data_IF_398346237225
#
_entry.id   IF_398346237225
#
_cell.length_a   1.000
_cell.length_b   1.000
_cell.length_c   1.000
_cell.angle_alpha   90.00
_cell.angle_beta   90.00
_cell.angle_gamma   90.00
#
_symmetry.space_group_name_H-M   'P 1'
#
loop_
_entity.id
_entity.type
_entity.pdbx_description
1 polymer ?
#
# COMPACT_ATOMS: atom_id res chain seq x y z
N UNK A 1 -3.74 -13.64 21.88
CA UNK A 1 -2.13 -14.10 22.47
C UNK A 1 -1.89 -12.62 23.12
N UNK A 2 -0.80 -12.97 23.75
CA UNK A 2 -0.48 -11.53 24.24
C UNK A 2 0.85 -10.89 23.46
N UNK A 3 0.71 -9.68 23.08
CA UNK A 3 1.51 -9.27 22.14
C UNK A 3 2.87 -9.76 22.65
N UNK A 4 3.61 -10.10 23.75
CA UNK A 4 4.39 -10.71 23.93
C UNK A 4 5.03 -12.33 23.55
N UNK A 5 3.77 -13.19 23.48
CA UNK A 5 3.91 -14.38 23.02
C UNK A 5 3.88 -14.40 21.62
N UNK A 6 3.15 -13.71 20.54
CA UNK A 6 3.12 -13.19 19.30
C UNK A 6 4.59 -12.86 18.81
N UNK A 7 5.30 -12.20 19.48
CA UNK A 7 6.72 -11.62 19.33
C UNK A 7 8.02 -12.82 19.24
N UNK A 8 7.05 -13.50 20.72
CA UNK A 8 8.33 -14.46 20.75
C UNK A 8 8.23 -15.85 19.62
N UNK A 9 6.80 -16.13 19.38
CA UNK A 9 6.57 -17.04 18.44
C UNK A 9 7.43 -16.83 16.91
N UNK A 10 7.48 -15.09 16.82
CA UNK A 10 7.50 -14.46 15.48
C UNK A 10 9.11 -13.96 15.09
N UNK A 11 9.73 -13.86 16.23
CA UNK A 11 11.08 -13.08 16.37
C UNK A 11 11.91 -14.07 17.42
N UNK A 12 11.57 -14.32 18.11
CA UNK A 12 12.32 -15.11 19.17
C UNK A 12 12.54 -14.08 20.18
N UNK A 13 11.94 -13.37 20.39
CA UNK A 13 12.26 -12.59 21.48
C UNK A 13 11.05 -12.08 22.48
N UNK A 14 10.33 -11.83 23.35
CA UNK A 14 9.07 -11.48 24.04
C UNK A 14 9.28 -10.15 23.86
N UNK A 15 10.54 -9.28 24.17
CA UNK A 15 10.72 -8.03 24.37
C UNK A 15 10.58 -7.26 23.18
N UNK A 16 10.22 -6.32 23.08
CA UNK A 16 9.24 -5.25 21.88
C UNK A 16 10.47 -3.91 21.62
N UNK A 17 11.22 -3.97 22.38
CA UNK A 17 12.32 -3.17 21.69
C UNK A 17 13.48 -4.13 21.36
N UNK A 18 13.84 -4.77 21.59
CA UNK A 18 14.55 -6.47 20.75
C UNK A 18 14.05 -6.33 19.54
N UNK A 19 12.76 -6.38 19.50
CA UNK A 19 12.21 -6.80 18.21
C UNK A 19 12.07 -5.32 16.92
N UNK A 20 12.47 -4.62 17.87
CA UNK A 20 12.78 -3.22 16.84
C UNK A 20 14.42 -2.79 16.25
N UNK A 21 15.11 -3.79 17.45
CA UNK A 21 16.67 -3.74 17.78
C UNK A 21 17.16 -2.10 18.28
N UNK A 22 16.45 -2.02 19.30
CA UNK A 22 16.53 -0.73 20.44
C UNK A 22 16.64 -0.81 21.04
N UNK A 23 17.66 -0.34 22.05
CA UNK A 23 17.84 -0.46 23.84
C UNK A 23 16.38 -0.31 24.16
N UNK A 24 16.17 -0.38 25.78
CA UNK A 24 15.21 -0.06 26.28
C UNK A 24 15.86 1.38 26.66
N UNK A 25 14.28 2.07 27.06
CA UNK A 25 14.78 3.78 27.27
C UNK A 25 15.29 4.54 26.21
N UNK A 26 15.28 3.95 24.42
CA UNK A 26 15.57 4.18 23.33
C UNK A 26 14.57 5.92 22.87
N UNK A 27 15.08 6.54 22.57
CA UNK A 27 14.29 7.81 22.44
C UNK A 27 13.35 7.54 21.28
N UNK A 28 12.07 8.56 20.68
CA UNK A 28 10.74 8.17 20.35
C UNK A 28 11.61 7.82 18.34
N UNK A 29 12.95 9.01 18.23
CA UNK A 29 13.04 9.22 16.98
C UNK A 29 14.41 7.48 16.90
N UNK A 30 14.39 7.19 17.43
CA UNK A 30 14.98 5.93 18.07
C UNK A 30 14.44 4.39 17.52
N UNK A 31 13.18 4.71 18.17
CA UNK A 31 11.97 3.33 18.17
C UNK A 31 11.49 4.09 16.46
N UNK A 32 11.72 4.99 15.82
CA UNK A 32 10.67 5.14 14.42
C UNK A 32 12.20 4.75 13.96
N UNK A 33 13.45 4.72 14.24
CA UNK A 33 14.40 4.60 13.13
C UNK A 33 14.61 2.93 13.29
N UNK A 34 14.33 2.25 14.32
CA UNK A 34 14.48 1.23 14.45
C UNK A 34 13.41 0.02 14.16
N UNK A 35 12.31 1.03 13.71
CA UNK A 35 11.03 0.15 13.01
C UNK A 35 10.90 0.35 11.58
N UNK A 36 11.39 1.54 11.02
CA UNK A 36 11.72 1.69 9.89
C UNK A 36 13.08 0.38 9.06
N UNK A 37 13.90 0.17 9.87
CA UNK A 37 14.62 -0.74 9.30
C UNK A 37 14.55 -2.40 9.62
N UNK A 38 13.47 -2.52 10.62
CA UNK A 38 12.99 -3.80 10.91
C UNK A 38 11.49 -3.92 9.50
N UNK A 39 10.95 -2.50 9.31
CA UNK A 39 9.85 -3.32 8.08
C UNK A 39 10.85 -3.14 6.59
N UNK A 40 11.66 -2.58 6.69
CA UNK A 40 12.22 -2.85 5.13
C UNK A 40 12.50 -4.30 5.06
N UNK A 41 12.93 -4.67 6.01
CA UNK A 41 13.61 -6.22 6.35
C UNK A 41 12.14 -7.04 5.92
N UNK A 42 10.51 -6.90 6.53
CA UNK A 42 9.88 -8.01 6.96
C UNK A 42 8.78 -7.79 5.62
N UNK A 43 9.24 -6.60 4.76
CA UNK A 43 7.99 -6.58 3.67
C UNK A 43 7.90 -7.49 2.38
N UNK A 44 6.36 -7.53 2.56
CA UNK A 44 5.72 -8.89 1.85
C UNK A 44 5.95 -8.99 0.17
N UNK A 45 6.69 -7.45 -0.19
CA UNK A 45 7.20 -7.27 -1.64
C UNK A 45 8.57 -7.30 -1.75
N UNK A 46 9.34 -7.82 -0.47
CA UNK A 46 10.46 -7.92 -0.94
C UNK A 46 11.06 -9.64 -0.86
N UNK A 47 10.32 -10.43 -0.41
CA UNK A 47 10.04 -12.19 -0.12
C UNK A 47 9.43 -13.00 -0.79
N UNK A 48 9.95 -13.85 -1.32
CA UNK A 48 9.50 -15.18 -2.68
C UNK A 48 8.04 -15.17 -2.05
N UNK A 49 6.99 -15.89 -2.71
CA UNK A 49 6.11 -15.94 -2.82
C UNK A 49 5.33 -17.17 -1.69
N UNK A 50 6.09 -17.77 -1.56
CA UNK A 50 6.16 -19.18 -0.22
C UNK A 50 6.31 -18.11 0.76
N UNK A 51 6.86 -16.97 1.38
CA UNK A 51 7.14 -16.23 2.50
C UNK A 51 6.52 -15.52 2.16
N UNK A 52 5.60 -15.09 1.68
CA UNK A 52 4.63 -13.84 1.73
C UNK A 52 3.68 -13.63 3.21
N UNK A 53 3.15 -14.57 3.33
CA UNK A 53 2.20 -15.00 4.77
C UNK A 53 2.98 -14.77 5.74
N UNK A 54 3.80 -15.30 5.93
CA UNK A 54 4.92 -15.64 7.36
C UNK A 54 5.32 -13.90 7.17
N UNK A 55 5.98 -13.32 5.93
CA UNK A 55 6.47 -11.94 6.05
C UNK A 55 5.31 -11.14 6.34
N UNK A 56 3.93 -11.30 5.68
CA UNK A 56 3.02 -10.41 6.50
C UNK A 56 2.07 -10.54 8.05
N UNK A 57 2.29 -12.09 8.54
CA UNK A 57 2.49 -12.02 10.06
C UNK A 57 3.46 -11.31 10.88
N UNK A 58 4.46 -11.58 10.43
CA UNK A 58 5.33 -10.64 10.97
C UNK A 58 5.70 -9.35 11.26
N UNK A 59 5.14 -8.56 10.15
CA UNK A 59 4.71 -7.85 9.81
C UNK A 59 3.89 -6.95 10.43
N UNK A 60 2.92 -7.64 10.73
CA UNK A 60 1.56 -7.52 11.58
C UNK A 60 2.03 -6.72 12.77
N UNK A 61 2.49 -7.93 13.38
CA UNK A 61 3.07 -7.99 14.66
C UNK A 61 4.23 -7.00 14.94
N UNK A 62 5.30 -6.66 13.83
CA UNK A 62 5.85 -5.46 14.27
C UNK A 62 5.00 -3.99 13.94
N UNK A 63 4.62 -3.73 13.56
CA UNK A 63 3.42 -2.64 13.54
C UNK A 63 2.79 -2.61 15.07
N UNK A 64 2.22 -3.45 15.48
CA UNK A 64 1.21 -3.62 17.04
C UNK A 64 2.37 -2.97 18.18
N UNK A 65 3.92 -3.59 17.51
CA UNK A 65 5.22 -2.93 18.61
C UNK A 65 5.45 -1.98 18.82
N UNK A 66 5.19 -1.28 17.25
CA UNK A 66 5.64 -0.20 17.53
C UNK A 66 4.31 0.86 17.97
N UNK A 67 3.41 0.20 17.57
CA UNK A 67 1.97 0.88 18.24
C UNK A 67 2.15 1.26 19.78
N UNK A 68 2.42 0.08 20.22
CA UNK A 68 2.67 0.41 21.87
C UNK A 68 3.93 1.48 22.21
N UNK A 69 5.13 0.51 21.62
CA UNK A 69 6.24 1.53 22.19
C UNK A 69 6.37 3.17 21.30
N UNK A 70 5.92 3.32 19.91
CA UNK A 70 5.56 4.91 19.86
C UNK A 70 4.52 5.64 21.09
N UNK A 71 3.42 5.34 21.57
CA UNK A 71 2.64 6.21 22.57
C UNK A 71 3.56 6.04 23.36
N UNK A 72 3.99 7.38 24.54
CA UNK A 72 4.92 7.57 25.34
C UNK A 72 3.48 6.73 26.90
N UNK A 73 1.98 7.17 27.08
CA UNK A 73 1.67 6.49 27.61
C UNK A 73 1.47 4.95 27.82
N UNK A 74 1.54 4.11 26.61
CA UNK A 74 1.30 2.60 26.48
C UNK A 74 2.83 2.25 27.04
N UNK A 75 3.83 2.81 26.35
CA UNK A 75 5.44 2.88 26.94
C UNK A 75 5.96 2.52 28.20
N UNK A 76 5.34 3.48 28.64
CA UNK A 76 5.55 3.04 30.21
C UNK A 76 4.98 2.69 30.99
N UNK A 77 3.39 1.75 30.58
CA UNK A 77 2.56 1.11 31.05
C UNK A 77 3.77 -0.16 30.76
N UNK A 78 3.99 -0.62 29.59
CA UNK A 78 5.00 -1.46 28.86
C UNK A 78 6.40 -1.40 29.74
N UNK A 79 6.95 -0.82 30.40
CA UNK A 79 8.29 -0.38 30.80
C UNK A 79 8.03 -0.72 32.27
N UNK A 80 6.85 -0.25 32.90
CA UNK A 80 6.98 -0.91 34.50
C UNK A 80 5.91 -2.23 34.73
N UNK A 81 5.02 -2.84 33.88
CA UNK A 81 4.54 -3.70 33.83
C UNK A 81 5.23 -5.06 33.11
N UNK A 82 5.62 -4.99 31.80
CA UNK A 82 6.03 -6.04 31.03
C UNK A 82 5.29 -6.53 30.06
N UNK A 83 3.69 -6.07 30.44
CA UNK A 83 2.34 -6.26 29.81
C UNK A 83 1.87 -5.37 28.43
N UNK A 84 1.12 -6.01 27.76
CA UNK A 84 0.79 -5.05 26.65
C UNK A 84 -1.01 -5.35 27.08
N UNK A 85 -2.01 -4.42 27.37
CA UNK A 85 -2.91 -5.06 26.79
C UNK A 85 -3.63 -5.30 25.59
N UNK A 86 -4.64 -5.77 24.99
CA UNK A 86 -4.51 -6.70 23.73
C UNK A 86 -5.53 -5.50 22.97
N UNK A 87 -6.24 -5.27 24.26
CA UNK A 87 -7.96 -4.55 24.15
C UNK A 87 -8.05 -3.44 24.07
N UNK A 88 -7.11 -2.69 23.44
CA UNK A 88 -7.00 -1.31 23.13
C UNK A 88 -7.22 -0.91 21.96
N UNK A 89 -8.89 -0.83 21.79
CA UNK A 89 -9.43 -0.16 20.42
C UNK A 89 -8.97 0.04 19.22
N UNK A 90 -7.72 1.11 19.29
CA UNK A 90 -6.71 1.23 18.18
C UNK A 90 -6.27 0.18 17.48
N UNK A 91 -6.20 -1.20 17.22
CA UNK A 91 -5.95 -2.23 16.29
C UNK A 91 -6.98 -3.05 15.76
N UNK A 92 -8.01 -2.08 15.69
CA UNK A 92 -9.07 -2.83 14.58
C UNK A 92 -8.97 -2.28 13.27
N UNK A 93 -8.84 -3.35 12.42
CA UNK A 93 -9.22 -2.73 10.68
C UNK A 93 -9.35 -1.93 10.18
N UNK A 94 -8.72 -0.84 9.90
CA UNK A 94 -8.75 0.21 9.30
C UNK A 94 -7.83 1.47 9.16
N UNK A 95 -6.73 0.99 9.44
CA UNK A 95 -5.17 1.54 9.33
C UNK A 95 -5.11 1.67 7.82
N UNK A 96 -5.73 3.01 7.30
CA UNK A 96 -4.96 3.10 5.95
C UNK A 96 -3.07 3.41 5.64
N UNK A 97 -2.58 2.24 5.62
CA UNK A 97 -1.37 2.04 5.40
C UNK A 97 -0.85 2.90 4.51
N UNK A 98 -1.35 3.33 3.73
CA UNK A 98 -0.77 5.22 3.28
C UNK A 98 -0.84 5.79 3.54
N UNK A 99 -1.45 6.66 4.68
CA UNK A 99 -1.55 7.60 5.41
C UNK A 99 -0.06 7.43 6.82
N UNK A 100 -0.14 5.79 6.93
CA UNK A 100 0.86 5.81 7.92
C UNK A 100 2.11 5.87 7.28
N UNK A 101 2.30 5.67 5.98
CA UNK A 101 3.64 5.11 5.76
C UNK A 101 3.66 6.71 4.87
N UNK A 102 3.42 7.50 4.63
CA UNK A 102 3.42 9.24 4.41
C UNK A 102 3.92 9.88 5.30
N UNK A 103 2.87 9.49 7.23
CA UNK A 103 3.66 9.61 8.26
C UNK A 103 5.11 9.41 8.42
N UNK A 104 5.75 8.43 8.46
CA UNK A 104 6.92 7.67 8.51
C UNK A 104 7.43 8.20 7.50
N UNK A 105 7.42 7.89 5.98
CA UNK A 105 8.33 8.27 5.26
C UNK A 105 8.14 9.73 4.66
N UNK A 106 8.14 11.19 4.60
CA UNK A 106 7.98 11.75 3.99
C UNK A 106 8.75 12.28 2.97
N UNK A 107 8.42 11.22 1.59
CA UNK A 107 9.11 11.46 0.35
C UNK A 107 7.91 12.32 -0.23
N UNK A 108 8.02 13.42 -0.71
CA UNK A 108 7.48 14.32 -1.39
C UNK A 108 7.43 13.79 -3.60
N UNK A 109 6.71 14.38 -3.78
CA UNK A 109 7.19 14.24 -5.41
C UNK A 109 8.07 14.83 -5.82
N UNK A 110 8.68 16.07 -5.42
CA UNK A 110 9.83 17.27 -5.39
C UNK A 110 10.85 16.13 -4.87
N UNK A 111 11.14 15.22 -3.81
CA UNK A 111 12.24 14.51 -3.58
C UNK A 111 12.60 13.21 -5.01
N UNK A 112 11.33 12.80 -5.26
CA UNK A 112 11.61 11.73 -6.40
C UNK A 112 11.82 12.52 -7.59
N UNK A 113 11.66 13.90 -7.91
CA UNK A 113 12.15 14.66 -9.43
C UNK A 113 13.73 14.85 -8.81
N UNK A 114 14.07 15.24 -7.64
CA UNK A 114 15.57 15.50 -7.55
C UNK A 114 15.99 14.06 -7.36
N UNK A 115 16.19 12.88 -7.18
CA UNK A 115 16.62 11.90 -7.23
C UNK A 115 16.41 11.52 -8.83
N UNK A 116 15.38 11.65 -9.20
CA UNK A 116 15.29 11.53 -10.62
C UNK A 116 16.65 12.22 -11.72
N UNK A 117 16.89 13.63 -11.49
CA UNK A 117 17.93 14.27 -11.46
C UNK A 117 19.09 13.99 -11.44
N UNK A 118 19.05 13.45 -9.99
CA UNK A 118 20.57 13.55 -9.29
C UNK A 118 21.10 11.87 -10.00
N UNK A 119 20.22 10.75 -10.55
CA UNK A 119 20.62 9.52 -10.42
C UNK A 119 20.71 9.37 -12.22
N UNK A 120 19.98 10.28 -12.94
CA UNK A 120 20.17 10.14 -14.54
C UNK A 120 21.67 11.05 -14.72
N UNK A 121 22.32 10.22 -15.74
CA UNK A 121 24.13 10.48 -16.15
C UNK A 121 24.53 10.29 -15.24
N UNK A 122 24.44 9.48 -14.06
CA UNK A 122 24.99 9.71 -12.86
C UNK A 122 25.99 8.38 -13.22
N UNK A 123 27.71 7.92 -12.29
CA UNK A 123 28.19 6.37 -12.35
C UNK A 123 27.25 5.46 -11.84
N UNK A 124 26.09 6.03 -11.31
CA UNK A 124 25.25 5.00 -10.75
C UNK A 124 24.40 4.24 -11.69
N UNK A 125 23.73 5.27 -12.29
CA UNK A 125 22.98 4.61 -13.84
C UNK A 125 23.87 4.03 -14.67
N UNK A 126 25.20 4.25 -15.05
CA UNK A 126 26.13 3.45 -15.68
C UNK A 126 26.47 2.32 -15.25
N UNK A 127 26.64 1.76 -14.00
CA UNK A 127 26.67 0.72 -13.31
C UNK A 127 25.37 -0.02 -13.24
N UNK A 128 24.29 0.63 -13.02
CA UNK A 128 22.94 -0.23 -13.56
C UNK A 128 22.64 -0.81 -14.65
N UNK A 129 22.63 0.16 -15.72
CA UNK A 129 22.90 0.03 -16.92
C UNK A 129 23.82 -1.59 -17.52
N UNK A 130 25.09 -1.19 -16.86
CA UNK A 130 25.58 -2.44 -17.22
C UNK A 130 25.43 -3.68 -16.81
N UNK A 131 24.89 -3.55 -14.79
CA UNK A 131 24.85 -5.24 -14.50
C UNK A 131 23.21 -5.35 -15.52
N UNK A 132 22.31 -4.59 -15.35
CA UNK A 132 21.01 -5.09 -16.59
C UNK A 132 21.78 -5.78 -17.70
N UNK A 133 22.85 -4.85 -18.31
CA UNK A 133 22.93 -5.54 -19.67
C UNK A 133 23.69 -7.19 -19.98
N UNK A 134 24.82 -7.13 -18.66
CA UNK A 134 25.17 -8.52 -18.55
C UNK A 134 23.90 -8.94 -18.42
N UNK A 135 23.40 -9.01 -17.24
CA UNK A 135 21.51 -10.27 -16.66
C UNK A 135 20.91 -10.36 -17.97
N UNK A 136 20.68 -9.82 -18.74
CA UNK A 136 19.98 -9.81 -20.05
C UNK A 136 20.49 -10.00 -21.14
N UNK A 137 22.12 -10.21 -21.26
CA UNK A 137 22.73 -10.60 -22.35
C UNK A 137 22.38 -9.68 -23.31
N UNK A 138 22.22 -8.17 -22.98
CA UNK A 138 22.06 -7.32 -24.87
C UNK A 138 20.67 -7.04 -24.84
N UNK A 139 19.44 -7.96 -24.22
CA UNK A 139 18.25 -7.79 -24.68
C UNK A 139 17.80 -6.10 -24.09
N UNK A 140 17.56 -5.44 -25.14
CA UNK A 140 17.20 -3.70 -24.90
C UNK A 140 15.82 -4.00 -24.31
N UNK A 141 14.65 -4.36 -24.45
CA UNK A 141 13.69 -4.68 -24.05
C UNK A 141 13.43 -4.89 -22.57
N UNK A 142 14.51 -5.57 -22.07
CA UNK A 142 14.25 -5.64 -20.48
C UNK A 142 15.16 -4.71 -19.97
N UNK A 143 16.41 -4.72 -20.53
CA UNK A 143 17.43 -3.16 -20.02
C UNK A 143 16.00 -2.32 -19.52
N UNK A 144 15.79 -1.46 -20.91
CA UNK A 144 14.50 -0.51 -20.29
C UNK A 144 13.97 -0.75 -19.60
N UNK A 145 12.96 -1.95 -19.05
CA UNK A 145 12.04 -2.48 -18.25
C UNK A 145 12.80 -2.23 -16.72
N UNK A 146 13.83 -2.52 -16.14
CA UNK A 146 15.21 -2.68 -15.65
C UNK A 146 15.11 -1.99 -14.61
N UNK A 147 16.23 -0.86 -15.52
CA UNK A 147 16.73 0.12 -15.03
C UNK A 147 16.05 1.61 -14.29
N UNK A 148 16.05 1.98 -13.57
CA UNK A 148 15.09 3.18 -12.87
C UNK A 148 15.44 3.92 -13.60
N UNK A 149 14.39 4.81 -13.18
CA UNK A 149 14.37 6.41 -13.83
C UNK A 149 14.22 6.43 -15.49
N UNK A 150 14.19 5.24 -16.13
CA UNK A 150 14.60 4.89 -17.51
C UNK A 150 12.70 5.30 -18.02
N UNK A 151 12.81 6.30 -19.31
CA UNK A 151 11.73 5.83 -20.49
C UNK A 151 11.84 5.38 -21.49
N UNK A 152 11.18 5.15 -22.36
CA UNK A 152 11.35 5.52 -24.17
C UNK A 152 11.80 6.21 -25.04
N UNK A 153 11.99 7.55 -24.18
CA UNK A 153 12.31 8.61 -24.53
C UNK A 153 14.20 8.49 -24.38
N UNK A 154 14.61 7.84 -23.42
CA UNK A 154 15.71 7.58 -22.82
C UNK A 154 16.85 6.55 -24.23
N UNK A 155 16.27 5.44 -24.84
CA UNK A 155 16.39 4.78 -24.96
C UNK A 155 17.78 5.14 -25.85
N UNK A 156 17.89 6.44 -26.69
CA UNK A 156 18.96 6.34 -27.62
C UNK A 156 20.60 6.32 -26.51
N UNK A 157 20.17 7.21 -25.61
CA UNK A 157 21.02 7.90 -24.31
C UNK A 157 21.49 6.15 -23.77
N UNK A 158 20.70 5.62 -23.35
CA UNK A 158 20.87 4.02 -22.98
C UNK A 158 21.83 3.20 -23.97
N UNK A 159 21.46 3.41 -24.99
CA UNK A 159 22.26 2.46 -26.28
C UNK A 159 23.64 3.14 -26.79
N UNK A 160 23.56 4.38 -26.15
CA UNK A 160 24.94 5.26 -26.62
C UNK A 160 25.66 4.80 -25.14
N UNK A 161 25.34 4.76 -23.89
CA UNK A 161 26.07 4.34 -22.52
C UNK A 161 26.61 2.84 -23.31
N UNK A 162 25.65 2.13 -23.37
CA UNK A 162 25.99 0.62 -23.66
C UNK A 162 26.95 0.47 -24.47
N UNK A 163 27.16 1.34 -25.48
CA UNK A 163 28.21 1.09 -26.41
C UNK A 163 29.63 1.49 -26.69
N UNK A 164 29.73 2.76 -25.38
CA UNK A 164 30.80 3.46 -24.92
C UNK A 164 31.43 2.34 -24.11
N UNK A 165 30.73 1.88 -23.71
CA UNK A 165 31.18 0.34 -22.41
C UNK A 165 32.09 -0.23 -22.82
N UNK A 166 31.24 -0.86 -24.04
CA UNK A 166 31.78 -2.08 -25.23
C UNK A 166 32.49 -1.78 -26.05
N UNK A 167 33.60 -0.46 -26.51
CA UNK A 167 34.16 0.07 -26.82
C UNK A 167 35.41 -0.08 -26.13
N UNK A 168 35.07 0.51 -24.64
CA UNK A 168 36.00 0.78 -23.60
C UNK A 168 36.49 -0.96 -22.91
N UNK A 169 35.96 -1.88 -23.40
CA UNK A 169 35.86 -3.10 -22.94
C UNK A 169 35.38 -3.46 -21.94
N UNK A 170 34.31 -2.40 -20.95
CA UNK A 170 34.19 -3.10 -19.71
C UNK A 170 32.82 -3.91 -19.57
N UNK A 171 32.08 -4.29 -20.96
CA UNK A 171 31.13 -5.18 -21.39
C UNK A 171 31.32 -5.93 -22.73
N UNK A 172 31.04 -7.30 -22.47
CA UNK A 172 31.03 -8.28 -24.31
C UNK A 172 30.34 -7.70 -25.04
N UNK A 173 30.57 -7.97 -26.10
CA UNK A 173 29.53 -7.77 -27.04
C UNK A 173 28.41 -8.47 -26.90
N UNK A 174 26.93 -8.51 -26.88
CA UNK A 174 26.52 -9.82 -27.38
C UNK A 174 25.44 -9.23 -28.74
N UNK A 175 25.11 -10.80 -29.38
CA UNK A 175 24.58 -10.52 -30.49
C UNK A 175 23.03 -9.85 -30.34
N UNK A 176 22.42 -9.91 -29.33
CA UNK A 176 20.92 -9.35 -29.36
C UNK A 176 21.39 -7.98 -29.39
N UNK A 177 21.50 -7.16 -29.12
CA UNK A 177 22.22 -5.99 -28.69
C UNK A 177 22.24 -5.56 -30.41
N UNK A 178 24.04 -5.96 -30.72
CA UNK A 178 24.33 -5.78 -32.65
C UNK A 178 23.88 -5.74 -32.96
N UNK A 179 22.81 -6.76 -33.39
CA UNK A 179 21.46 -6.95 -34.48
C UNK A 179 20.78 -6.83 -34.34
N UNK A 180 20.16 -5.96 -32.93
CA UNK A 180 18.90 -5.21 -33.34
C UNK A 180 18.69 -4.50 -34.53
N UNK A 181 17.13 -4.63 -35.36
CA UNK A 181 16.64 -4.26 -36.20
C UNK A 181 16.19 -2.53 -36.04
N UNK A 182 15.85 -2.12 -36.55
CA UNK A 182 15.73 -0.66 -36.36
C UNK A 182 13.69 -0.68 -36.09
N UNK A 183 13.63 -1.74 -36.92
CA UNK A 183 11.97 -2.00 -36.45
C UNK A 183 11.41 -2.61 -35.45
N UNK A 184 12.56 -3.43 -34.78
CA UNK A 184 12.25 -3.64 -33.37
C UNK A 184 12.45 -2.61 -32.64
N UNK A 185 13.51 -1.32 -32.67
CA UNK A 185 13.37 0.02 -32.07
C UNK A 185 12.22 0.52 -32.30
N UNK A 186 11.52 1.15 -32.62
CA UNK A 186 10.64 1.83 -33.75
C UNK A 186 9.46 0.84 -33.37
N UNK A 187 8.85 -0.19 -33.06
CA UNK A 187 7.90 -0.83 -32.25
C UNK A 187 8.19 -0.38 -30.97
N UNK A 188 8.79 -0.68 -29.97
CA UNK A 188 9.03 -0.60 -28.55
C UNK A 188 8.53 0.96 -28.39
N UNK A 189 9.29 2.38 -29.25
CA UNK A 189 8.70 3.83 -28.75
C UNK A 189 7.32 3.29 -29.57
N UNK A 190 6.82 2.81 -30.35
CA UNK A 190 5.39 2.73 -31.00
C UNK A 190 4.18 2.44 -29.86
N UNK A 191 4.90 1.36 -28.92
CA UNK A 191 4.16 0.69 -28.01
C UNK A 191 4.17 1.40 -26.81
N UNK A 192 5.30 2.12 -26.36
CA UNK A 192 5.12 3.43 -25.45
C UNK A 192 4.51 4.53 -25.13
N UNK A 193 4.54 4.90 -27.09
CA UNK A 193 3.67 5.96 -27.18
C UNK A 193 2.12 5.23 -27.13
N UNK A 194 1.94 4.46 -27.87
CA UNK A 194 0.44 4.16 -27.51
C UNK A 194 0.18 3.66 -26.28
N UNK A 195 0.53 3.30 -25.47
CA UNK A 195 -0.20 3.01 -24.18
C UNK A 195 0.22 4.19 -23.57
N UNK A 196 1.30 5.20 -23.49
CA UNK A 196 0.82 6.56 -22.72
C UNK A 196 -0.72 7.23 -23.32
N UNK A 197 -0.93 6.73 -24.59
CA UNK A 197 -2.21 7.09 -25.14
C UNK A 197 -3.06 6.65 -24.68
N UNK A 198 -3.42 5.74 -24.57
CA UNK A 198 -3.80 4.41 -23.75
C UNK A 198 -4.22 5.30 -22.53
N UNK A 199 -3.42 5.26 -21.13
CA UNK A 199 -3.22 5.84 -20.25
C UNK A 199 -3.72 7.61 -20.24
N UNK A 200 -3.38 8.54 -20.48
CA UNK A 200 -4.13 9.50 -20.79
C UNK A 200 -5.50 9.16 -21.53
N UNK A 201 -6.46 8.83 -22.42
CA UNK A 201 -7.46 8.48 -22.39
C UNK A 201 -8.38 8.05 -20.85
N UNK A 202 -7.53 6.90 -20.22
CA UNK A 202 -8.26 6.83 -19.06
C UNK A 202 -8.19 7.28 -17.71
N UNK A 203 -7.68 8.25 -17.72
CA UNK A 203 -7.39 9.45 -16.88
C UNK A 203 -8.67 10.25 -17.03
N UNK A 204 -8.47 10.94 -18.36
CA UNK A 204 -9.57 11.23 -18.82
C UNK A 204 -11.03 11.16 -18.92
N UNK A 205 -10.95 9.72 -19.19
CA UNK A 205 -12.32 8.97 -18.50
C UNK A 205 -12.87 8.66 -17.73
N UNK A 206 -11.80 8.98 -16.61
CA UNK A 206 -12.05 8.34 -15.22
C UNK A 206 -12.37 9.88 -14.43
N UNK A 207 -12.39 11.09 -15.24
CA UNK A 207 -12.00 12.35 -14.81
C UNK A 207 -11.02 12.48 -13.46
N UNK A 208 -9.68 12.12 -13.61
CA UNK A 208 -8.42 11.95 -12.81
C UNK A 208 -7.68 12.94 -13.10
N UNK A 209 -7.78 14.53 -12.71
CA UNK A 209 -7.40 15.49 -13.36
C UNK A 209 -6.44 16.08 -12.44
N UNK A 210 -6.63 16.18 -11.05
CA UNK A 210 -6.03 16.40 -9.38
C UNK A 210 -5.65 15.30 -8.41
N UNK A 211 -5.04 15.70 -7.51
CA UNK A 211 -4.27 15.37 -6.68
C UNK A 211 -5.37 14.06 -6.16
N UNK A 212 -6.28 14.37 -5.66
CA UNK A 212 -7.14 13.91 -4.98
C UNK A 212 -8.40 12.98 -5.72
N UNK A 213 -8.64 13.19 -6.92
CA UNK A 213 -9.85 12.85 -7.72
C UNK A 213 -9.70 11.00 -7.63
N UNK A 214 -8.74 10.25 -7.27
CA UNK A 214 -9.25 9.30 -7.57
C UNK A 214 -9.83 8.26 -6.33
N UNK A 215 -9.45 9.17 -5.19
CA UNK A 215 -10.02 9.14 -3.78
C UNK A 215 -11.61 9.85 -3.79
N UNK A 216 -11.49 10.68 -4.19
CA UNK A 216 -12.88 11.24 -4.58
C UNK A 216 -14.12 10.23 -5.04
N UNK A 217 -13.36 9.65 -6.43
CA UNK A 217 -14.09 8.63 -6.98
C UNK A 217 -14.14 7.04 -6.61
N UNK A 218 -13.47 7.01 -5.28
CA UNK A 218 -13.76 5.63 -4.64
C UNK A 218 -14.63 6.00 -3.51
N UNK A 219 -14.33 7.00 -3.03
CA UNK A 219 -15.15 7.78 -1.61
C UNK A 219 -16.91 7.47 -2.58
N UNK A 220 -17.20 8.46 -3.59
CA UNK A 220 -18.58 8.32 -4.34
C UNK A 220 -18.88 6.98 -4.91
N UNK A 221 -17.98 5.84 -5.23
CA UNK A 221 -18.86 4.07 -5.78
C UNK A 221 -18.74 3.88 -4.06
N UNK A 222 -18.38 4.41 -2.74
CA UNK A 222 -19.04 3.44 -1.61
C UNK A 222 -20.22 4.17 -1.32
N UNK A 223 -20.45 5.37 -1.48
CA UNK A 223 -21.62 6.10 -1.14
C UNK A 223 -22.68 5.30 -2.15
N UNK A 224 -22.39 5.13 -3.28
CA UNK A 224 -23.47 4.74 -4.16
C UNK A 224 -23.60 3.22 -3.82
N UNK A 225 -22.52 2.13 -3.73
CA UNK A 225 -23.04 0.84 -2.80
C UNK A 225 -23.67 1.46 -1.42
N UNK A 226 -23.41 2.31 -0.63
CA UNK A 226 -24.46 2.06 0.64
C UNK A 226 -25.88 2.68 0.58
N UNK A 227 -26.02 3.15 -0.46
CA UNK A 227 -27.50 4.14 -1.01
C UNK A 227 -27.94 2.78 -2.13
N UNK A 228 -27.70 1.82 -2.66
CA UNK A 228 -28.43 0.60 -3.03
C UNK A 228 -27.86 -0.39 -2.12
N UNK A 229 -27.86 -0.43 -1.00
CA UNK A 229 -27.96 -1.38 -0.05
C UNK A 229 -29.33 -1.13 1.08
N UNK A 230 -29.14 0.50 1.45
CA UNK A 230 -30.04 1.40 1.97
C UNK A 230 -31.68 1.12 1.05
N UNK A 231 -31.99 1.07 -0.38
CA UNK A 231 -32.47 0.88 -1.00
C UNK A 231 -32.88 -0.73 -0.99
N UNK A 232 -32.13 -1.29 -1.00
CA UNK A 232 -32.11 -3.09 -1.04
C UNK A 232 -33.35 -3.55 0.73
N UNK A 233 -32.24 -2.97 1.90
CA UNK A 233 -32.73 -3.21 2.93
C UNK A 233 -34.54 -2.38 2.63
N UNK A 234 -34.69 -1.37 2.82
CA UNK A 234 -36.48 -0.77 2.34
C UNK A 234 -37.09 -1.36 1.63
N UNK A 235 -36.49 -2.06 0.56
CA UNK A 235 -37.33 -2.88 -0.09
C UNK A 235 -37.69 -3.94 0.36
N UNK A 236 -36.55 -4.95 1.00
CA UNK A 236 -37.00 -5.72 2.42
C UNK A 236 -38.16 -5.44 3.24
N UNK A 237 -37.73 -4.53 4.20
CA UNK A 237 -38.67 -4.35 4.63
C UNK A 237 -40.05 -3.83 4.61
N UNK A 238 -40.55 -3.27 3.43
CA UNK A 238 -41.81 -3.41 2.83
C UNK A 238 -42.14 -4.62 2.62
N UNK A 239 -41.42 -5.42 2.48
CA UNK A 239 -41.81 -6.92 1.93
C UNK A 239 -42.50 -7.76 3.43
N UNK A 240 -41.66 -7.35 4.35
CA UNK A 240 -41.60 -8.52 5.07
C UNK A 240 -42.19 -7.77 6.72
N UNK A 241 -41.69 -6.37 6.61
CA UNK A 241 -42.40 -5.82 8.05
C UNK A 241 -43.71 -5.31 8.09
N UNK A 242 -44.41 -6.14 7.76
CA UNK A 242 -46.02 -6.08 7.66
C UNK A 242 -46.79 -7.18 8.64
N UNK A 243 -46.28 -7.52 9.34
CA UNK A 243 -46.92 -8.54 10.03
C UNK A 243 -46.90 -8.02 11.18
N UNK A 244 -47.53 -7.22 11.72
CA UNK A 244 -48.15 -6.98 13.02
C UNK A 244 -48.87 -6.21 13.00
N UNK A 245 -49.91 -5.80 12.36
CA UNK A 245 -51.13 -5.57 13.16
C UNK A 245 -52.98 -6.25 12.33
N UNK A 246 -52.42 -7.39 13.38
CA UNK A 246 -53.68 -8.23 13.58
C UNK A 246 -54.38 -8.64 14.81
N UNK A 247 -55.15 -7.90 15.76
CA UNK A 247 -55.19 -8.08 17.07
C UNK A 247 -55.96 -6.95 18.41
N UNK A 248 -56.77 -6.34 17.67
CA UNK A 248 -57.50 -5.49 18.52
C UNK A 248 -59.04 -6.05 18.34
N UNK A 249 -59.51 -7.22 19.36
CA UNK A 249 -60.95 -8.04 19.37
C UNK A 249 -61.76 -6.85 19.95
N UNK A 250 -63.02 -6.61 19.15
CA UNK A 250 -63.92 -6.28 19.44
C UNK A 250 -64.65 -6.73 20.77
N UNK A 251 -65.00 -6.60 21.83
CA UNK A 251 -66.03 -6.56 22.97
C UNK A 251 -67.08 -5.75 23.53
N UNK A 252 -68.64 -5.74 22.41
CA UNK A 252 -69.30 -5.05 22.68
C UNK A 252 -69.99 -5.18 24.23
N UNK A 253 -70.22 -4.45 25.17
CA UNK A 253 -70.99 -4.57 26.63
C UNK A 253 -72.12 -3.44 26.22
N UNK A 254 -73.01 -4.20 26.53
CA UNK A 254 -74.60 -2.98 26.73
C UNK A 254 -75.28 -3.32 27.85
N UNK A 255 -75.63 -1.65 28.42
CA UNK A 255 -76.81 -1.86 29.13
C UNK A 255 -75.94 -0.44 30.32
N UNK A 256 -76.86 0.74 30.35
CA UNK A 256 -78.16 1.41 30.14
C UNK A 256 -78.77 2.40 31.16
N UNK A 257 -79.25 3.36 30.95
CA UNK A 257 -80.02 4.63 31.24
C UNK A 257 -79.99 4.88 32.95
N UNK A 258 -79.87 5.99 33.19
CA UNK A 258 -81.09 6.93 33.98
C UNK A 258 -80.32 8.15 34.56
N UNK A 259 -80.84 9.45 33.69
CA UNK A 259 -81.82 10.45 34.09
C UNK A 259 -81.54 10.87 36.07
N UNK A 260 -81.14 12.42 36.04
CA UNK A 260 -81.35 12.89 37.27
C UNK A 260 -80.59 14.22 37.39
N UNK A 261 -81.89 15.02 37.51
CA UNK A 261 -81.57 16.46 37.43
C UNK A 261 -81.07 17.34 38.48
N UNK A 262 -80.25 18.49 38.19
CA UNK A 262 -80.31 19.56 38.91
C UNK A 262 -80.24 20.89 37.81
#
# INVERSE_FOLDING_TARGET
MALSQQCEAAFGTADLYGVLGVRRGASEKDIRRGYHRASLRLHPDRVPAEQKEEATRRFQILGKVYAVLSDEKQRAVYDETGMVDEDAEALQDGRDWLEYWQLLFKVTVKDIEEFKSTYKNSEEELADVKAAYMNFKGDMDRIMESVLCVDYTDEPRIREMIERAIDSGEVPSYKAFVKESKQKMMSRRKRAEKEAKEAKKTIDELGLGGENDLQALIKRRNKEREKEMDNFFSHLEAKYGNTAKKGEKKTSGKKRKAEGTA
#
